data_IF_019899151327
#
_entry.id   IF_019899151327
#
_cell.length_a   1.000
_cell.length_b   1.000
_cell.length_c   1.000
_cell.angle_alpha   90.00
_cell.angle_beta   90.00
_cell.angle_gamma   90.00
#
_symmetry.space_group_name_H-M   'P 1'
#
loop_
_entity.id
_entity.type
_entity.pdbx_description
1 polymer ?
#
# COMPACT_ATOMS: atom_id res chain seq x y z
N UNK A 1 2.47 9.08 -5.40
CA UNK A 1 2.72 8.78 -3.38
C UNK A 1 3.77 9.63 -3.53
N UNK A 2 4.73 9.54 -2.97
CA UNK A 2 5.97 10.77 -2.64
C UNK A 2 5.66 12.06 -2.70
N UNK A 3 4.62 12.42 -2.90
CA UNK A 3 3.69 13.87 -3.26
C UNK A 3 2.69 13.82 -1.89
N UNK A 4 2.20 13.26 -1.42
CA UNK A 4 1.52 13.48 -0.26
C UNK A 4 2.32 12.90 1.51
N UNK A 5 2.15 14.26 1.85
CA UNK A 5 2.93 15.08 3.43
C UNK A 5 2.79 13.81 3.80
N UNK A 6 1.88 13.62 4.24
CA UNK A 6 1.38 12.09 5.20
C UNK A 6 2.06 10.99 4.77
N UNK A 7 2.43 10.81 3.82
CA UNK A 7 3.21 9.64 3.37
C UNK A 7 4.61 9.92 3.92
N UNK A 8 5.08 10.70 3.66
CA UNK A 8 6.50 10.95 3.88
C UNK A 8 6.76 11.06 5.27
N UNK A 9 5.95 11.72 6.09
CA UNK A 9 6.07 11.58 7.90
C UNK A 9 5.78 10.10 7.92
N UNK A 10 4.47 9.07 7.49
CA UNK A 10 5.07 7.94 7.61
C UNK A 10 6.33 6.83 7.32
N UNK A 11 6.97 7.19 6.30
CA UNK A 11 7.79 7.06 5.62
C UNK A 11 9.55 7.42 7.03
N UNK A 12 9.14 8.49 7.46
CA UNK A 12 10.17 9.07 8.10
C UNK A 12 10.29 8.49 9.49
N UNK A 13 8.67 8.37 9.83
CA UNK A 13 8.35 7.15 11.41
C UNK A 13 8.51 5.88 11.55
N UNK A 14 8.47 5.22 10.18
CA UNK A 14 8.94 4.12 9.62
C UNK A 14 10.52 3.96 10.06
N UNK A 15 11.18 5.01 9.42
CA UNK A 15 12.50 4.67 9.57
C UNK A 15 12.99 5.16 11.09
N UNK A 16 12.58 5.99 11.83
CA UNK A 16 12.69 5.95 13.36
C UNK A 16 12.81 5.15 13.85
N UNK A 17 11.54 4.58 14.13
CA UNK A 17 11.26 3.10 14.77
C UNK A 17 12.15 2.09 14.54
N UNK A 18 12.12 1.58 12.93
CA UNK A 18 13.79 0.79 12.62
C UNK A 18 14.50 0.54 12.92
N UNK A 19 15.43 2.45 12.62
CA UNK A 19 16.33 2.86 13.61
C UNK A 19 16.69 2.69 14.85
N UNK A 20 15.77 2.80 15.76
CA UNK A 20 15.66 2.83 17.03
C UNK A 20 15.97 1.66 17.67
N UNK A 21 15.43 0.43 16.97
CA UNK A 21 15.07 -1.42 17.63
C UNK A 21 17.07 -1.78 17.16
N UNK A 22 17.14 -1.35 16.04
CA UNK A 22 18.64 -1.71 15.39
C UNK A 22 19.83 -1.01 15.67
N UNK A 23 19.82 -0.05 16.38
CA UNK A 23 20.52 0.69 17.22
C UNK A 23 21.38 0.35 18.56
N UNK A 24 19.88 -0.23 19.03
CA UNK A 24 19.58 -0.35 20.26
C UNK A 24 19.79 -2.19 20.35
N UNK A 25 21.23 -2.59 20.78
CA UNK A 25 21.09 -3.98 20.98
C UNK A 25 19.92 -4.37 21.98
N UNK A 26 19.48 -3.75 23.30
CA UNK A 26 18.81 -4.18 24.15
C UNK A 26 17.28 -4.57 23.68
N UNK A 27 16.97 -3.24 22.88
CA UNK A 27 15.38 -3.08 22.08
C UNK A 27 15.43 -4.04 21.25
N UNK A 28 16.68 -4.20 20.47
CA UNK A 28 16.55 -5.63 19.68
C UNK A 28 15.87 -6.91 20.20
N UNK A 29 17.12 -6.87 21.39
CA UNK A 29 17.26 -8.33 21.66
C UNK A 29 15.69 -8.85 22.73
N UNK A 30 15.09 -7.96 23.36
CA UNK A 30 13.61 -7.88 23.77
C UNK A 30 12.42 -7.54 22.43
N UNK A 31 12.61 -7.10 21.37
CA UNK A 31 11.43 -7.68 20.59
C UNK A 31 11.66 -8.96 19.68
N UNK A 32 12.69 -8.97 19.84
CA UNK A 32 13.37 -10.66 19.85
C UNK A 32 12.41 -12.02 20.46
N UNK A 33 12.55 -11.26 21.89
CA UNK A 33 12.04 -12.79 23.09
C UNK A 33 10.54 -12.59 22.43
N UNK A 34 9.43 -11.21 22.00
CA UNK A 34 8.14 -11.28 21.96
C UNK A 34 7.71 -12.48 21.35
N UNK A 35 6.36 -13.14 20.80
CA UNK A 35 6.10 -14.16 20.21
C UNK A 35 5.60 -13.35 19.08
N UNK A 36 5.82 -14.27 18.00
CA UNK A 36 5.30 -13.40 16.56
C UNK A 36 6.07 -12.05 15.96
N UNK A 37 7.13 -12.49 16.34
CA UNK A 37 8.25 -11.30 15.88
C UNK A 37 8.92 -11.20 14.79
N UNK A 38 9.46 -10.86 13.63
CA UNK A 38 10.11 -10.74 12.11
C UNK A 38 11.10 -9.74 12.34
N UNK A 39 12.14 -9.87 11.89
CA UNK A 39 13.38 -8.81 11.82
C UNK A 39 12.67 -7.89 11.31
N UNK A 40 12.95 -6.58 11.55
CA UNK A 40 12.61 -5.45 11.33
C UNK A 40 13.43 -5.15 10.04
N UNK A 41 12.63 -4.70 8.75
CA UNK A 41 13.33 -4.76 7.69
C UNK A 41 14.11 -3.10 7.46
N UNK A 42 14.89 -2.55 6.72
CA UNK A 42 15.69 -1.76 6.92
C UNK A 42 15.48 -0.84 5.79
N UNK A 43 14.58 0.23 5.32
CA UNK A 43 14.32 0.88 4.10
C UNK A 43 15.74 1.18 3.68
N UNK A 44 15.76 1.05 2.54
CA UNK A 44 16.05 1.75 1.58
C UNK A 44 15.73 2.57 0.71
N UNK A 45 16.51 3.80 0.65
CA UNK A 45 15.63 5.48 0.22
C UNK A 45 15.36 5.61 -1.31
N UNK A 46 16.07 4.73 -2.59
CA UNK A 46 16.03 4.39 -3.41
C UNK A 46 14.86 3.09 -4.28
N UNK A 47 14.03 2.45 -3.28
CA UNK A 47 13.71 1.50 -3.81
C UNK A 47 12.05 1.78 -2.55
N UNK A 48 11.18 2.14 -3.41
CA UNK A 48 9.56 2.15 -2.71
C UNK A 48 9.44 0.56 -2.21
N UNK A 49 9.98 -0.69 -2.77
CA UNK A 49 9.48 -1.93 -2.54
C UNK A 49 10.13 -2.40 -1.00
N UNK A 50 11.57 -1.70 -0.64
CA UNK A 50 12.43 -1.82 0.45
C UNK A 50 11.33 -1.25 1.58
N UNK A 51 10.97 -0.11 1.23
CA UNK A 51 10.17 0.93 2.24
C UNK A 51 8.84 0.23 2.66
N UNK A 52 7.88 -0.75 1.80
CA UNK A 52 6.43 -1.20 1.86
C UNK A 52 7.21 -3.03 2.77
N UNK A 53 8.32 -3.13 2.64
CA UNK A 53 9.06 -4.31 3.36
C UNK A 53 9.08 -4.07 4.91
N UNK A 54 9.70 -2.68 4.84
CA UNK A 54 9.36 -2.22 6.40
C UNK A 54 8.70 -2.07 6.84
N UNK A 55 7.47 -1.59 6.29
CA UNK A 55 5.83 -1.09 6.91
C UNK A 55 5.32 -2.37 7.23
N UNK A 56 5.32 -3.03 6.43
CA UNK A 56 4.82 -4.54 6.60
C UNK A 56 5.82 -4.95 8.25
N UNK A 57 7.04 -4.99 8.25
CA UNK A 57 7.74 -6.07 9.26
C UNK A 57 7.26 -5.16 10.06
N UNK A 58 7.14 -4.21 10.20
CA UNK A 58 6.73 -2.96 11.79
C UNK A 58 5.35 -3.35 12.08
N UNK A 59 4.37 -3.45 10.60
CA UNK A 59 2.83 -3.61 11.24
C UNK A 59 2.94 -5.24 11.38
N UNK A 60 3.27 -5.91 10.98
CA UNK A 60 3.47 -6.94 11.87
C UNK A 60 3.87 -7.31 13.37
N UNK A 61 4.75 -6.59 13.21
CA UNK A 61 5.68 -6.69 14.89
C UNK A 61 4.61 -5.86 15.61
N UNK A 62 3.39 -5.02 15.43
CA UNK A 62 2.51 -3.78 16.27
C UNK A 62 2.59 -4.17 17.91
N UNK A 63 2.51 -5.30 17.83
CA UNK A 63 2.06 -5.95 19.30
C UNK A 63 3.53 -5.71 19.97
N UNK A 64 4.39 -6.34 19.45
CA UNK A 64 5.66 -6.85 19.98
C UNK A 64 6.66 -5.63 20.57
N UNK A 65 6.39 -4.38 19.25
CA UNK A 65 6.95 -2.77 19.35
C UNK A 65 6.17 -2.48 20.53
N UNK A 66 4.76 -2.08 20.65
CA UNK A 66 4.22 -1.41 21.52
C UNK A 66 4.31 -2.33 23.14
N UNK A 67 4.14 -3.38 23.22
CA UNK A 67 4.74 -3.99 24.39
C UNK A 67 6.14 -3.81 24.85
N UNK A 68 6.72 -3.65 23.81
CA UNK A 68 8.96 -3.49 24.34
C UNK A 68 8.78 -2.31 24.42
N UNK A 69 8.41 -1.37 23.98
CA UNK A 69 8.43 -0.01 24.24
C UNK A 69 7.68 0.50 25.77
N UNK A 70 7.02 -0.31 26.24
CA UNK A 70 6.13 0.02 27.53
C UNK A 70 7.41 -0.86 29.12
N UNK A 71 8.26 -1.45 28.35
CA UNK A 71 9.20 -1.91 29.38
C UNK A 71 10.15 -1.02 29.79
N UNK A 72 10.26 -1.10 30.88
CA UNK A 72 11.25 -0.09 31.60
C UNK A 72 12.97 -0.02 31.23
N UNK A 73 13.39 -1.27 30.96
CA UNK A 73 14.81 -0.88 29.99
C UNK A 73 14.68 0.22 28.76
N UNK A 74 13.18 -0.54 28.06
CA UNK A 74 13.54 0.82 26.56
C UNK A 74 12.54 1.83 26.47
N UNK A 75 11.64 2.29 28.13
CA UNK A 75 10.76 2.86 28.51
C UNK A 75 11.87 4.19 28.40
N UNK A 76 12.95 4.03 29.32
CA UNK A 76 13.46 4.85 29.31
C UNK A 76 14.69 5.66 28.70
N UNK A 77 14.89 4.97 27.36
CA UNK A 77 15.86 4.61 26.59
C UNK A 77 15.30 5.70 25.44
N UNK A 78 14.07 5.16 24.66
CA UNK A 78 13.29 5.49 23.55
C UNK A 78 12.85 7.08 24.13
N UNK A 79 12.88 7.78 22.89
CA UNK A 79 12.61 9.36 23.28
C UNK A 79 10.74 9.30 23.05
N UNK A 80 10.46 10.49 24.30
CA UNK A 80 8.83 10.32 24.65
C UNK A 80 8.86 10.76 23.48
N UNK A 81 9.05 11.85 22.18
CA UNK A 81 7.64 11.32 21.31
C UNK A 81 7.56 10.30 20.35
N UNK A 82 8.50 9.48 19.63
CA UNK A 82 8.63 7.99 19.12
C UNK A 82 7.93 7.20 20.08
N UNK A 83 7.87 7.47 21.30
CA UNK A 83 7.02 6.43 22.32
C UNK A 83 5.51 7.09 22.33
N UNK A 84 4.83 8.20 21.99
CA UNK A 84 3.79 8.49 22.18
C UNK A 84 3.03 7.76 20.60
N UNK A 85 4.14 8.13 19.76
CA UNK A 85 3.40 7.90 18.08
C UNK A 85 3.25 6.11 18.54
N UNK A 86 3.92 5.37 18.68
CA UNK A 86 4.25 3.87 18.77
C UNK A 86 3.20 3.50 19.13
N UNK A 87 2.29 4.25 20.56
CA UNK A 87 1.53 4.28 21.39
C UNK A 87 0.06 4.42 21.05
N UNK A 88 0.06 5.63 20.05
CA UNK A 88 -1.13 6.24 19.83
C UNK A 88 -1.39 5.53 18.37
N UNK A 89 -2.79 5.32 17.91
CA UNK A 89 -3.11 4.55 17.18
C UNK A 89 -3.33 5.20 15.51
N UNK A 90 -2.73 6.74 15.61
CA UNK A 90 -2.97 7.41 14.63
C UNK A 90 -1.98 6.91 13.62
N UNK A 91 -0.90 7.01 13.97
CA UNK A 91 0.88 6.16 13.19
C UNK A 91 0.26 4.89 12.58
N UNK A 92 -0.31 3.63 13.09
CA UNK A 92 -0.76 2.31 12.49
C UNK A 92 -1.69 2.58 11.53
N UNK A 93 -2.68 3.33 11.87
CA UNK A 93 -3.80 3.35 10.66
C UNK A 93 -3.20 3.98 9.43
N UNK A 94 -2.30 5.25 9.86
CA UNK A 94 -1.24 5.76 8.82
C UNK A 94 -0.70 4.43 7.70
N UNK A 95 0.04 3.47 8.49
CA UNK A 95 0.49 2.41 7.91
C UNK A 95 -0.05 1.52 7.46
N UNK A 96 -1.45 1.04 7.85
CA UNK A 96 -2.31 0.22 7.67
C UNK A 96 -2.54 0.56 5.81
N UNK A 97 -2.66 1.48 6.12
CA UNK A 97 -3.05 2.50 4.35
C UNK A 97 -1.99 2.51 3.44
N UNK A 98 -0.39 2.25 3.96
CA UNK A 98 0.60 2.12 2.75
C UNK A 98 0.61 0.89 2.24
N UNK A 99 -0.02 -0.30 3.25
CA UNK A 99 0.16 -1.82 2.89
C UNK A 99 -1.18 -1.28 1.79
N UNK A 100 -1.62 -0.63 1.02
CA UNK A 100 -2.60 -0.74 0.09
C UNK A 100 -1.71 -0.08 -1.26
N UNK A 101 -0.31 0.36 -0.65
CA UNK A 101 0.21 0.67 -2.12
C UNK A 101 1.06 0.08 -2.43
N UNK A 102 1.13 -1.10 -1.96
CA UNK A 102 1.53 -2.40 -2.48
C UNK A 102 1.01 -3.00 -3.83
N UNK A 103 -0.35 -2.88 -4.09
CA UNK A 103 -0.79 -2.65 -4.95
C UNK A 103 -0.01 -1.80 -6.17
N UNK A 104 0.66 -0.81 -6.03
CA UNK A 104 1.33 -0.23 -7.27
C UNK A 104 2.56 -0.65 -7.10
N UNK A 105 3.21 -1.42 -6.76
CA UNK A 105 3.66 -2.53 -6.79
C UNK A 105 3.73 -3.40 -7.99
N UNK A 106 2.52 -4.14 -8.13
CA UNK A 106 1.71 -4.48 -9.34
C UNK A 106 1.88 -3.61 -10.90
N UNK A 107 1.33 -2.39 -10.51
CA UNK A 107 1.30 -1.45 -11.53
C UNK A 107 2.65 -1.38 -12.10
N UNK A 108 4.00 -1.19 -11.09
CA UNK A 108 5.28 -0.99 -11.33
C UNK A 108 6.35 -2.04 -11.73
N UNK A 109 5.66 -3.33 -11.65
CA UNK A 109 6.45 -4.99 -11.63
C UNK A 109 6.31 -4.74 -13.12
N UNK A 110 7.46 -5.49 -13.65
CA UNK A 110 7.73 -5.87 -14.96
C UNK A 110 7.14 -7.03 -15.37
N UNK A 111 6.20 -7.62 -14.64
CA UNK A 111 5.27 -8.47 -14.75
C UNK A 111 3.90 -8.29 -14.55
N UNK A 112 3.54 -7.44 -14.40
CA UNK A 112 1.71 -7.65 -14.75
C UNK A 112 1.31 -8.47 -15.79
N UNK A 113 1.15 -9.42 -15.99
CA UNK A 113 0.09 -9.98 -17.08
C UNK A 113 -1.21 -8.89 -16.92
N UNK A 114 -1.05 -8.31 -18.10
CA UNK A 114 -2.24 -7.41 -18.55
C UNK A 114 -3.70 -7.28 -18.12
N UNK A 115 -3.51 -8.80 -17.83
CA UNK A 115 -5.15 -9.49 -17.20
C UNK A 115 -5.36 -9.21 -15.74
N UNK A 116 -4.46 -9.31 -15.03
CA UNK A 116 -4.42 -9.11 -13.59
C UNK A 116 -4.55 -7.42 -13.24
N UNK A 117 -4.27 -6.44 -13.82
CA UNK A 117 -3.91 -5.11 -13.39
C UNK A 117 -5.31 -4.60 -13.48
N UNK A 118 -6.71 -4.91 -14.11
CA UNK A 118 -7.62 -4.83 -14.23
C UNK A 118 -8.49 -5.28 -12.99
N UNK A 119 -8.40 -6.70 -12.43
CA UNK A 119 -8.69 -7.25 -11.81
C UNK A 119 -8.44 -6.33 -10.09
N UNK A 120 -7.23 -6.31 -9.92
CA UNK A 120 -6.35 -6.09 -8.91
C UNK A 120 -7.15 -4.51 -8.73
N UNK A 121 -7.36 -3.71 -9.45
CA UNK A 121 -7.99 -2.25 -9.73
C UNK A 121 -8.96 -2.68 -8.67
N UNK A 122 -10.11 -3.23 -9.15
CA UNK A 122 -11.62 -3.17 -8.69
C UNK A 122 -11.71 -3.74 -7.26
N UNK A 123 -10.68 -4.56 -6.96
CA UNK A 123 -10.40 -5.50 -5.31
C UNK A 123 -9.68 -4.29 -4.91
N UNK A 124 -8.80 -2.89 -5.29
CA UNK A 124 -8.21 -2.09 -4.67
C UNK A 124 -9.54 -1.51 -3.64
N UNK A 125 -10.50 -0.92 -4.98
CA UNK A 125 -11.01 -0.15 -4.47
C UNK A 125 -12.49 -0.40 -3.50
N UNK A 126 -12.59 -2.06 -3.38
CA UNK A 126 -13.11 -2.26 -2.25
C UNK A 126 -12.14 -2.90 -1.06
N UNK A 127 -10.82 -3.18 -1.19
CA UNK A 127 -10.25 -2.97 0.20
C UNK A 127 -9.90 -1.46 0.84
N UNK A 128 -9.79 -0.19 0.08
CA UNK A 128 -10.27 0.72 0.50
C UNK A 128 -11.65 1.42 1.51
N UNK A 129 -12.75 0.96 0.72
CA UNK A 129 -13.81 0.80 1.00
C UNK A 129 -13.92 0.13 2.81
N UNK A 130 -13.19 -0.87 3.33
CA UNK A 130 -13.02 -1.47 3.50
C UNK A 130 -12.45 -1.40 5.20
N UNK A 131 -11.21 -0.08 5.12
CA UNK A 131 -10.95 0.16 6.13
C UNK A 131 -11.53 0.90 7.22
N UNK A 132 -12.56 1.69 6.79
CA UNK A 132 -13.52 2.51 7.86
C UNK A 132 -12.34 3.95 7.82
N UNK A 133 -11.81 4.84 6.64
CA UNK A 133 -11.09 5.95 7.25
C UNK A 133 -12.02 6.77 7.17
N UNK A 134 -10.95 7.64 7.87
CA UNK A 134 -12.30 9.02 7.59
C UNK A 134 -12.07 9.90 6.04
N UNK A 135 -13.01 10.51 5.34
CA UNK A 135 -13.77 11.04 4.07
C UNK A 135 -12.37 11.43 3.68
N UNK A 136 -11.34 12.16 4.57
CA UNK A 136 -10.61 12.79 3.92
C UNK A 136 -9.99 12.27 3.27
N UNK A 137 -8.53 11.10 3.84
CA UNK A 137 -7.76 10.41 3.47
C UNK A 137 -8.61 9.41 2.62
N UNK A 138 -9.50 9.21 2.70
CA UNK A 138 -10.31 8.14 1.47
C UNK A 138 -10.37 8.42 0.14
N UNK A 139 -10.73 10.31 0.09
CA UNK A 139 -11.18 10.56 -1.49
C UNK A 139 -9.20 11.26 -1.38
N UNK A 140 -8.20 11.15 -1.02
CA UNK A 140 -7.31 11.37 -1.14
C UNK A 140 -6.69 10.25 -2.06
N UNK A 141 -6.62 8.83 -1.36
CA UNK A 141 -6.36 8.14 -1.85
C UNK A 141 -7.00 7.46 -3.29
N UNK A 142 -8.60 7.82 -3.22
CA UNK A 142 -9.16 7.08 -4.20
C UNK A 142 -8.57 8.23 -5.41
N UNK A 143 -8.49 9.90 -4.93
CA UNK A 143 -7.85 10.33 -6.16
C UNK A 143 -6.86 10.08 -6.92
N UNK A 144 -5.39 9.83 -5.97
CA UNK A 144 -4.08 9.24 -6.15
C UNK A 144 -4.28 7.71 -7.32
N UNK A 145 -4.90 7.04 -6.46
CA UNK A 145 -5.01 5.61 -7.59
C UNK A 145 -6.03 5.48 -8.89
N UNK A 146 -7.00 6.92 -8.91
CA UNK A 146 -7.80 7.16 -10.10
C UNK A 146 -6.96 7.84 -11.04
N UNK A 147 -6.13 8.64 -10.60
CA UNK A 147 -5.15 9.86 -11.43
C UNK A 147 -4.10 8.70 -12.18
N UNK A 148 -3.58 7.57 -11.41
CA UNK A 148 -2.63 6.53 -11.45
C UNK A 148 -3.15 5.90 -13.12
N UNK A 149 -4.76 5.09 -12.69
CA UNK A 149 -5.15 4.21 -13.16
C UNK A 149 -5.25 5.23 -14.34
N UNK A 150 -5.88 6.14 -14.24
CA UNK A 150 -6.42 6.63 -15.87
C UNK A 150 -4.97 7.43 -16.71
N UNK A 151 -3.88 7.20 -16.26
CA UNK A 151 -2.54 7.32 -16.80
C UNK A 151 -2.17 6.23 -17.18
N UNK A 152 -2.31 4.85 -17.14
CA UNK A 152 -2.10 3.26 -17.38
C UNK A 152 -3.04 2.78 -17.64
N UNK A 153 -4.07 3.08 -18.20
CA UNK A 153 -5.14 2.59 -18.10
C UNK A 153 -5.20 2.53 -19.75
N UNK A 154 -5.32 1.27 -20.35
CA UNK A 154 -5.28 1.08 -21.77
C UNK A 154 -6.49 0.16 -21.57
N UNK A 155 -7.43 0.23 -22.78
CA UNK A 155 -8.53 -0.90 -22.98
C UNK A 155 -8.37 -2.21 -23.30
N UNK A 156 -7.28 -2.34 -23.70
CA UNK A 156 -6.54 -3.72 -24.08
C UNK A 156 -6.12 -4.39 -22.35
N UNK A 157 -6.27 -3.90 -21.01
CA UNK A 157 -6.23 -4.00 -19.99
C UNK A 157 -7.61 -4.80 -19.52
N UNK A 158 -8.59 -4.06 -19.89
CA UNK A 158 -9.85 -4.88 -19.50
C UNK A 158 -9.98 -5.90 -20.87
N UNK A 159 -9.51 -5.77 -22.08
CA UNK A 159 -9.76 -7.15 -22.71
C UNK A 159 -8.61 -8.30 -22.20
N UNK A 160 -7.87 -7.91 -22.07
CA UNK A 160 -6.78 -8.92 -21.41
C UNK A 160 -7.19 -9.97 -20.29
N UNK A 161 -8.55 -8.95 -19.25
CA UNK A 161 -8.45 -9.88 -17.87
C UNK A 161 -9.79 -10.38 -18.53
N UNK A 162 -10.37 -10.02 -19.43
CA UNK A 162 -11.28 -10.58 -19.91
C UNK A 162 -11.41 -11.97 -20.93
N UNK A 163 -10.07 -12.01 -21.58
CA UNK A 163 -9.62 -13.16 -22.51
C UNK A 163 -8.84 -14.09 -21.41
N UNK A 164 -8.70 -13.73 -19.98
CA UNK A 164 -7.90 -14.46 -19.56
C UNK A 164 -8.44 -16.00 -19.29
N UNK A 165 -8.21 -17.37 -19.67
CA UNK A 165 -8.67 -18.49 -19.25
C UNK A 165 -8.90 -18.49 -17.92
N UNK A 166 -7.85 -17.93 -17.07
CA UNK A 166 -8.11 -18.19 -15.65
C UNK A 166 -9.05 -17.68 -14.63
N UNK A 167 -9.77 -16.58 -15.07
CA UNK A 167 -10.59 -15.58 -14.82
C UNK A 167 -12.30 -16.13 -15.70
N UNK A 168 -13.31 -16.10 -14.55
CA UNK A 168 -14.23 -16.70 -15.34
C UNK A 168 -15.01 -15.30 -15.68
N UNK A 169 -15.61 -15.59 -17.32
CA UNK A 169 -16.10 -14.39 -17.64
C UNK A 169 -17.41 -14.10 -16.86
N UNK A 170 -17.94 -12.93 -16.25
CA UNK A 170 -19.28 -12.54 -15.79
C UNK A 170 -19.96 -12.46 -17.17
N UNK A 171 -20.94 -12.50 -17.57
CA UNK A 171 -21.99 -12.29 -18.23
C UNK A 171 -21.92 -10.47 -19.28
N UNK A 172 -21.65 -9.77 -18.03
CA UNK A 172 -22.02 -8.64 -18.65
C UNK A 172 -20.94 -7.55 -18.88
N UNK A 173 -19.58 -8.11 -18.36
CA UNK A 173 -18.38 -7.52 -18.73
C UNK A 173 -17.99 -7.20 -20.54
N UNK A 174 -18.63 -7.64 -20.84
CA UNK A 174 -18.69 -8.02 -22.25
C UNK A 174 -19.17 -6.77 -22.98
N UNK A 175 -20.27 -6.31 -22.32
CA UNK A 175 -21.24 -4.83 -22.97
C UNK A 175 -20.32 -3.93 -21.82
N UNK A 176 -20.25 -3.99 -20.60
CA UNK A 176 -20.04 -2.85 -19.79
C UNK A 176 -19.09 -1.90 -20.05
N UNK A 177 -17.88 -2.62 -20.70
CA UNK A 177 -16.47 -2.42 -20.81
C UNK A 177 -16.17 -2.57 -22.15
N UNK A 178 -16.76 -3.63 -23.32
CA UNK A 178 -15.82 -3.77 -24.39
C UNK A 178 -16.73 -3.02 -25.67
N UNK A 179 -18.01 -2.99 -25.05
CA UNK A 179 -19.28 -2.44 -26.29
C UNK A 179 -18.73 -1.02 -26.15
N UNK A 180 -18.67 -0.07 -25.17
CA UNK A 180 -18.40 1.11 -24.59
C UNK A 180 -16.59 1.65 -25.46
N UNK A 181 -15.73 0.60 -25.12
CA UNK A 181 -14.54 1.33 -25.91
C UNK A 181 -14.52 0.96 -26.99
N UNK A 182 -14.80 -0.01 -27.95
CA UNK A 182 -15.27 0.22 -29.33
C UNK A 182 -15.77 0.99 -29.55
N UNK A 183 -16.77 1.33 -29.02
CA UNK A 183 -17.94 2.98 -29.76
C UNK A 183 -17.11 4.25 -29.27
N UNK A 184 -16.39 4.36 -27.91
CA UNK A 184 -15.21 5.61 -27.94
C UNK A 184 -14.06 5.52 -28.77
N UNK A 185 -13.47 4.76 -29.19
CA UNK A 185 -12.00 4.51 -29.74
C UNK A 185 -12.53 4.52 -31.34
N UNK A 186 -13.75 4.09 -31.85
CA UNK A 186 -13.76 4.03 -33.60
C UNK A 186 -14.77 5.16 -33.72
N UNK A 187 -15.50 5.68 -32.68
CA UNK A 187 -16.74 7.40 -33.04
C UNK A 187 -15.23 7.81 -33.18
N UNK A 188 -13.87 7.80 -32.82
CA UNK A 188 -13.05 8.94 -33.01
C UNK A 188 -12.75 8.82 -34.29
N UNK A 189 -12.22 7.62 -34.56
CA UNK A 189 -11.97 7.49 -35.83
C UNK A 189 -13.08 7.68 -36.99
N UNK A 190 -13.89 7.74 -36.65
CA UNK A 190 -14.89 8.00 -37.77
C UNK A 190 -15.38 9.47 -37.80
N UNK A 191 -14.81 10.15 -36.83
CA UNK A 191 -15.02 11.85 -36.93
C UNK A 191 -13.54 12.89 -38.00
N UNK A 192 -12.85 11.91 -38.60
CA UNK A 192 -11.74 12.17 -39.66
C UNK A 192 -12.41 11.52 -40.50
N UNK A 193 -13.21 12.18 -41.82
CA UNK A 193 -13.52 11.66 -42.90
C UNK A 193 -14.12 12.93 -43.58
#
# INVERSE_FOLDING_TARGET
>A
ILKLDWVEESMNNTKEIVTFFRSHYRAEAILQQEPNTIMLVKPVDTHWETYLDSVQSIIYCKIAIQTSVLQPTISNIIGYNLKTKILGEELWNKLELLKLLHFIKLFESDTPLLSYVYAEWNNLYLSVEELNLDLYHEEEIFNLITTRFKFIFHPALALANLLDPKKALKPDDLTEVIILYLNESYSSATAVH
#
